data_IF_825238383103
#
_entry.id   IF_825238383103
#
_cell.length_a   1.000
_cell.length_b   1.000
_cell.length_c   1.000
_cell.angle_alpha   90.00
_cell.angle_beta   90.00
_cell.angle_gamma   90.00
#
_symmetry.space_group_name_H-M   'P 1'
#
loop_
_entity.id
_entity.type
_entity.pdbx_description
1 polymer ?
#
# COMPACT_ATOMS: atom_id res chain seq x y z
N UNK A 1 -26.40 -15.12 8.52
CA UNK A 1 -25.73 -14.88 9.88
C UNK A 1 -24.95 -13.47 9.72
N UNK A 2 -25.70 -12.63 10.19
CA UNK A 2 -25.56 -10.71 9.96
C UNK A 2 -24.91 -10.87 11.51
N UNK A 3 -23.89 -10.74 12.12
CA UNK A 3 -23.22 -10.13 12.97
C UNK A 3 -22.99 -8.34 12.58
N UNK A 4 -23.91 -7.53 13.22
CA UNK A 4 -23.59 -6.09 13.07
C UNK A 4 -23.02 -5.34 14.02
N UNK A 5 -22.04 -4.49 13.67
CA UNK A 5 -21.46 -3.76 14.53
C UNK A 5 -22.24 -2.93 15.61
N UNK A 6 -21.98 -2.81 17.00
CA UNK A 6 -22.55 -2.29 17.86
C UNK A 6 -22.52 -0.35 17.14
N UNK A 7 -23.10 0.47 18.34
CA UNK A 7 -22.91 1.78 17.89
C UNK A 7 -21.73 2.15 18.38
N UNK A 8 -21.21 1.39 19.59
CA UNK A 8 -19.65 2.07 20.24
C UNK A 8 -18.60 1.40 19.46
N UNK A 9 -18.68 0.38 19.00
CA UNK A 9 -17.86 -0.21 18.35
C UNK A 9 -17.76 0.58 16.65
N UNK A 10 -18.36 0.92 15.92
CA UNK A 10 -18.86 1.87 15.11
C UNK A 10 -18.47 3.57 15.17
N UNK A 11 -18.99 3.64 16.38
CA UNK A 11 -17.58 4.88 16.82
C UNK A 11 -16.62 5.13 17.48
N UNK A 12 -15.55 3.48 17.25
CA UNK A 12 -14.09 3.61 17.44
C UNK A 12 -13.62 3.28 15.98
N UNK A 13 -14.26 2.89 14.67
CA UNK A 13 -13.66 3.31 13.80
C UNK A 13 -12.81 4.49 13.37
N UNK A 14 -12.14 4.40 12.52
CA UNK A 14 -11.30 5.52 11.55
C UNK A 14 -11.91 5.29 10.27
N UNK A 15 -12.28 6.19 9.28
CA UNK A 15 -12.94 6.30 8.18
C UNK A 15 -11.73 6.26 7.24
N UNK A 16 -11.92 5.05 6.23
CA UNK A 16 -10.84 4.70 5.11
C UNK A 16 -10.20 5.62 4.87
N UNK A 17 -10.83 6.59 4.17
CA UNK A 17 -9.81 7.69 4.07
C UNK A 17 -9.23 8.38 4.86
N UNK A 18 -8.49 8.10 6.17
CA UNK A 18 -7.83 8.66 7.01
C UNK A 18 -6.45 7.55 7.25
N UNK A 19 -7.28 6.43 6.38
CA UNK A 19 -5.84 5.93 6.26
C UNK A 19 -4.33 6.23 5.40
N UNK A 20 -3.35 5.67 5.27
CA UNK A 20 -2.02 5.88 4.34
C UNK A 20 -2.52 4.91 3.02
N UNK A 21 -2.48 6.45 1.77
CA UNK A 21 -3.12 6.35 0.89
C UNK A 21 -1.81 5.34 -0.19
N UNK A 22 -1.73 4.45 0.69
CA UNK A 22 -0.64 3.26 -0.89
C UNK A 22 -1.37 2.99 -1.34
N UNK A 23 -0.94 2.02 -2.79
CA UNK A 23 -1.50 1.64 -3.62
C UNK A 23 -2.09 0.29 -3.66
N UNK A 24 -1.42 -0.45 -2.55
CA UNK A 24 -2.06 -1.62 -1.72
C UNK A 24 -2.11 -1.38 -0.31
N UNK A 25 -3.68 -1.77 0.18
CA UNK A 25 -4.18 -1.29 1.72
C UNK A 25 -3.25 -2.18 2.28
N UNK A 26 -2.72 -1.66 3.56
CA UNK A 26 -1.90 -1.99 4.58
C UNK A 26 -2.43 -2.58 5.94
N UNK A 27 -4.14 -2.21 5.83
CA UNK A 27 -4.75 -2.58 6.76
C UNK A 27 -5.95 -3.24 6.57
N UNK A 28 -7.01 -4.05 7.15
CA UNK A 28 -8.22 -4.61 7.17
C UNK A 28 -9.28 -3.38 7.05
N UNK A 29 -10.07 -3.10 6.11
CA UNK A 29 -11.00 -1.65 6.28
C UNK A 29 -12.26 -2.36 6.78
N UNK A 30 -12.73 -1.83 7.51
CA UNK A 30 -14.40 -2.39 7.58
C UNK A 30 -15.35 -2.14 6.28
N UNK A 31 -15.80 -3.51 6.13
CA UNK A 31 -17.13 -3.38 5.71
C UNK A 31 -18.62 -2.82 6.44
N UNK A 32 -18.40 -2.51 7.59
CA UNK A 32 -20.20 -1.85 8.74
C UNK A 32 -20.21 -3.52 9.33
N UNK A 33 -19.44 -4.70 9.12
CA UNK A 33 -20.12 -5.54 9.49
C UNK A 33 -19.29 -6.04 10.59
N UNK A 34 -17.82 -6.10 10.42
CA UNK A 34 -17.26 -6.58 11.08
C UNK A 34 -15.99 -5.54 12.11
N UNK A 35 -15.30 -5.74 12.88
CA UNK A 35 -14.12 -4.64 13.48
C UNK A 35 -13.34 -5.31 12.69
N UNK A 36 -12.43 -4.35 12.04
CA UNK A 36 -10.97 -4.90 11.56
C UNK A 36 -10.06 -4.57 11.99
N UNK A 37 -9.51 -6.23 12.61
CA UNK A 37 -8.60 -6.18 13.15
C UNK A 37 -7.71 -4.97 12.76
N UNK A 38 -6.72 -5.00 14.35
CA UNK A 38 -5.92 -3.76 14.29
C UNK A 38 -4.38 -4.17 13.28
N UNK A 39 -3.94 -3.22 12.53
CA UNK A 39 -2.50 -2.97 11.48
C UNK A 39 -1.60 -4.21 12.65
N UNK A 40 -1.28 -5.29 11.55
CA UNK A 40 -0.16 -5.78 12.47
C UNK A 40 1.46 -5.50 12.33
N UNK A 41 2.56 -5.60 12.90
CA UNK A 41 3.81 -5.25 13.03
C UNK A 41 3.98 -5.50 11.65
N UNK A 42 4.20 -6.62 11.03
CA UNK A 42 4.55 -6.53 9.54
C UNK A 42 3.56 -6.26 8.62
N UNK A 43 2.46 -5.77 8.88
CA UNK A 43 1.33 -4.89 7.94
C UNK A 43 2.47 -3.18 8.00
N UNK A 44 2.54 -3.07 9.26
CA UNK A 44 3.55 -1.60 9.41
C UNK A 44 4.97 -1.74 9.00
N UNK A 45 5.13 -2.80 9.21
CA UNK A 45 7.08 -2.68 8.13
C UNK A 45 6.40 -2.54 6.63
N UNK A 46 5.63 -2.92 6.30
CA UNK A 46 5.27 -3.05 4.72
C UNK A 46 4.84 -1.11 4.24
N UNK A 47 4.24 -0.92 5.38
CA UNK A 47 3.65 0.69 5.10
C UNK A 47 4.70 1.26 5.11
N UNK A 48 5.90 1.10 6.16
CA UNK A 48 6.73 1.59 6.10
C UNK A 48 8.19 1.76 5.26
N UNK A 49 8.13 1.19 4.65
CA UNK A 49 9.00 0.62 3.81
C UNK A 49 8.19 1.22 2.30
N UNK A 50 6.70 1.28 2.19
CA UNK A 50 6.54 1.95 1.14
C UNK A 50 6.56 3.18 0.88
N UNK A 51 6.45 3.99 2.47
CA UNK A 51 6.77 5.30 2.81
C UNK A 51 8.17 5.73 2.35
N UNK A 52 9.37 4.59 2.56
CA UNK A 52 10.91 5.02 2.37
C UNK A 52 11.01 4.90 0.45
N UNK A 53 10.80 3.79 0.44
CA UNK A 53 10.58 3.33 -1.52
C UNK A 53 10.28 4.93 -2.13
N UNK A 54 8.85 5.29 -2.03
CA UNK A 54 8.43 6.76 -2.35
C UNK A 54 8.77 7.97 -1.97
N UNK A 55 9.66 7.91 -0.87
CA UNK A 55 10.30 9.38 -0.28
C UNK A 55 11.92 9.19 -1.17
N UNK A 56 12.30 8.33 -1.36
CA UNK A 56 13.51 7.57 -2.70
C UNK A 56 13.26 7.94 -3.89
N UNK A 57 12.53 7.41 -4.05
CA UNK A 57 12.16 7.36 -5.47
C UNK A 57 11.25 8.50 -6.50
N UNK A 58 10.43 9.35 -5.73
CA UNK A 58 9.26 9.62 -5.58
C UNK A 58 10.22 11.37 -6.26
N UNK A 59 10.96 12.04 -6.00
CA UNK A 59 11.53 13.14 -6.03
C UNK A 59 12.51 12.85 -7.36
N UNK A 60 13.24 11.73 -7.42
CA UNK A 60 13.82 11.59 -8.71
C UNK A 60 12.92 11.06 -10.17
N UNK A 61 12.06 11.43 -9.82
CA UNK A 61 10.69 11.38 -10.59
C UNK A 61 9.94 12.82 -11.09
N UNK A 62 10.64 13.85 -10.24
CA UNK A 62 9.70 15.41 -9.92
C UNK A 62 8.32 14.82 -9.25
N UNK A 63 8.23 13.84 -8.49
CA UNK A 63 6.81 13.58 -8.04
C UNK A 63 6.92 13.35 -6.30
N UNK A 64 5.48 14.32 -5.71
CA UNK A 64 5.82 13.98 -4.60
C UNK A 64 5.15 12.62 -3.98
N UNK A 65 5.28 12.33 -2.91
CA UNK A 65 4.91 10.99 -2.46
C UNK A 65 3.54 10.26 -2.52
N UNK A 66 2.75 11.45 -2.62
CA UNK A 66 1.09 11.15 -3.07
C UNK A 66 1.01 10.98 -4.49
N UNK A 67 1.86 11.42 -5.36
CA UNK A 67 1.26 11.47 -7.37
C UNK A 67 2.62 10.15 -7.13
N UNK A 68 3.69 10.36 -6.26
CA UNK A 68 4.84 8.77 -6.91
C UNK A 68 3.65 7.40 -6.64
N UNK A 69 2.76 7.24 -5.36
CA UNK A 69 2.30 6.27 -5.26
C UNK A 69 1.13 5.95 -6.05
N UNK A 70 0.65 6.82 -7.07
CA UNK A 70 -0.80 6.51 -7.82
C UNK A 70 0.11 6.35 -9.31
N UNK A 71 1.25 5.61 -9.67
CA UNK A 71 2.04 5.46 -10.97
C UNK A 71 2.68 3.94 -10.76
N UNK A 72 2.62 3.83 -11.69
CA UNK A 72 2.78 2.28 -12.02
C UNK A 72 4.09 1.69 -11.08
N UNK A 73 5.17 2.70 -11.35
CA UNK A 73 6.44 2.46 -10.06
C UNK A 73 6.10 2.79 -8.79
N UNK A 74 4.70 3.63 -8.30
CA UNK A 74 4.47 3.09 -6.78
C UNK A 74 3.98 2.25 -6.88
N UNK A 75 3.39 1.26 -7.29
CA UNK A 75 2.75 0.26 -7.23
C UNK A 75 3.82 -1.30 -7.33
N UNK A 76 4.75 -0.92 -8.38
CA UNK A 76 6.26 -1.53 -7.91
C UNK A 76 6.82 -1.35 -6.54
N UNK A 77 6.58 -0.60 -6.47
CA UNK A 77 7.47 0.06 -4.84
C UNK A 77 6.81 -0.66 -3.49
N UNK A 78 5.68 -0.80 -3.49
CA UNK A 78 4.58 -1.20 -3.01
C UNK A 78 4.55 -2.79 -2.55
N UNK A 79 4.60 -3.82 -4.07
CA UNK A 79 5.30 -5.07 -3.97
C UNK A 79 6.73 -5.55 -3.74
N UNK A 80 7.72 -4.75 -3.71
CA UNK A 80 8.88 -4.80 -3.67
C UNK A 80 8.82 -4.55 -1.76
N UNK A 81 7.92 -3.53 -1.20
CA UNK A 81 7.82 -3.76 0.36
C UNK A 81 7.24 -5.01 0.67
N UNK A 82 6.32 -5.16 0.28
CA UNK A 82 6.00 -6.59 0.50
C UNK A 82 6.72 -7.69 0.59
N UNK A 83 7.85 -7.95 -0.54
CA UNK A 83 8.30 -8.98 -1.09
C UNK A 83 9.49 -9.00 0.29
N UNK A 84 9.52 -7.28 0.98
CA UNK A 84 10.77 -7.77 1.56
C UNK A 84 10.46 -8.14 2.99
N UNK A 85 9.06 -8.05 3.43
CA UNK A 85 9.00 -8.53 4.66
C UNK A 85 8.48 -10.05 4.78
N UNK A 86 7.26 -10.42 3.70
CA UNK A 86 6.78 -11.70 3.47
C UNK A 86 7.42 -12.25 2.60
N UNK A 87 8.66 -11.93 2.13
CA UNK A 87 9.36 -12.93 0.97
C UNK A 87 8.69 -13.08 -0.34
N UNK A 88 9.57 -13.89 -1.18
CA UNK A 88 9.27 -13.68 -2.40
C UNK A 88 8.09 -14.14 -3.16
N UNK A 89 7.02 -12.70 -3.36
CA UNK A 89 5.62 -12.93 -3.58
C UNK A 89 5.17 -12.79 -4.72
N UNK A 90 5.88 -11.62 -5.00
CA UNK A 90 5.13 -10.84 -6.34
C UNK A 90 6.71 -10.65 -7.33
N UNK A 91 6.50 -11.08 -8.84
CA UNK A 91 7.80 -10.90 -9.94
C UNK A 91 7.76 -9.33 -10.31
N UNK A 92 8.50 -8.75 -9.07
CA UNK A 92 9.00 -7.41 -9.26
C UNK A 92 10.39 -6.92 -9.36
N UNK A 93 10.87 -6.21 -9.81
CA UNK A 93 12.40 -5.74 -10.02
C UNK A 93 12.41 -4.26 -9.33
N UNK A 94 13.46 -3.79 -8.54
CA UNK A 94 14.23 -2.58 -8.00
C UNK A 94 14.16 -1.60 -8.79
N UNK A 95 14.38 -1.54 -10.39
CA UNK A 95 14.22 -1.35 -11.54
C UNK A 95 13.09 -0.27 -12.01
N UNK A 96 11.99 -1.45 -11.52
CA UNK A 96 10.40 -0.37 -11.73
C UNK A 96 9.96 0.33 -10.94
N UNK A 97 10.67 -0.04 -9.79
CA UNK A 97 10.07 1.63 -8.72
C UNK A 97 10.85 2.57 -9.07
N UNK A 98 12.10 2.03 -9.84
CA UNK A 98 12.74 3.67 -9.80
C UNK A 98 13.02 3.73 -11.37
N UNK A 99 11.90 3.33 -11.94
CA UNK A 99 12.28 3.99 -13.24
C UNK A 99 10.80 3.93 -14.19
N UNK A 100 10.09 4.93 -14.32
CA UNK A 100 9.12 5.16 -14.83
C UNK A 100 8.95 4.27 -16.17
N UNK A 101 9.37 4.57 -17.13
CA UNK A 101 9.72 3.91 -18.26
C UNK A 101 9.63 2.06 -18.20
N UNK A 102 10.35 1.50 -17.03
CA UNK A 102 10.58 0.46 -16.86
C UNK A 102 9.41 -0.31 -16.27
N UNK A 103 8.68 0.76 -14.92
CA UNK A 103 7.13 0.04 -14.43
C UNK A 103 6.19 0.11 -15.83
N UNK A 104 5.74 1.17 -16.63
CA UNK A 104 5.13 0.99 -17.61
C UNK A 104 5.31 0.24 -18.38
N UNK A 105 6.27 -0.43 -19.05
CA UNK A 105 6.26 -1.35 -20.13
C UNK A 105 6.28 -2.74 -18.92
N UNK A 106 6.06 -3.08 -18.22
CA UNK A 106 5.53 -4.37 -17.38
C UNK A 106 4.18 -3.76 -17.31
N UNK A 107 3.73 -2.94 -16.52
CA UNK A 107 2.13 -2.80 -17.03
C UNK A 107 1.62 -2.87 -18.39
N UNK A 108 2.14 -2.39 -19.49
CA UNK A 108 1.35 -2.36 -20.94
C UNK A 108 1.70 -4.63 -21.17
N UNK A 109 2.20 -4.62 -20.50
CA UNK A 109 2.95 -6.28 -20.81
C UNK A 109 1.85 -7.36 -19.91
N UNK A 110 1.08 -7.11 -19.09
CA UNK A 110 -0.06 -7.84 -18.10
C UNK A 110 -1.01 -7.38 -17.91
#
# INVERSE_FOLDING_TARGET
MGIFLSDRELAELEPAENAFPSPVPTQIVSNGEFNPLPQTPQQREVEARIKELADTHGPRQGLDRRRFLQTASGMAAAFLAMNKVFGNLFDVSEAEAANPDVAAARADAS
#
